data_IF_606949094805
#
_entry.id   IF_606949094805
#
_cell.length_a   1.000
_cell.length_b   1.000
_cell.length_c   1.000
_cell.angle_alpha   90.00
_cell.angle_beta   90.00
_cell.angle_gamma   90.00
#
_symmetry.space_group_name_H-M   'P 1'
#
loop_
_entity.id
_entity.type
_entity.pdbx_description
1 polymer ?
#
# COMPACT_ATOMS: atom_id res chain seq x y z
N UNK A 1 6.90 16.99 -21.42
CA UNK A 1 6.84 16.19 -20.13
C UNK A 1 6.52 14.77 -20.45
N UNK A 2 5.79 14.74 -21.82
CA UNK A 2 5.75 13.19 -22.08
C UNK A 2 6.92 12.26 -22.55
N UNK A 3 8.82 13.47 -23.37
CA UNK A 3 9.33 12.74 -23.40
C UNK A 3 10.61 12.40 -22.11
N UNK A 4 10.07 12.91 -20.86
CA UNK A 4 10.54 12.85 -19.58
C UNK A 4 9.95 11.51 -18.93
N UNK A 5 8.81 10.86 -19.41
CA UNK A 5 7.33 9.82 -18.97
C UNK A 5 8.27 8.58 -19.04
N UNK A 6 8.70 8.73 -20.72
CA UNK A 6 9.48 7.39 -21.08
C UNK A 6 10.34 6.80 -20.89
N UNK A 7 11.43 7.58 -20.24
CA UNK A 7 12.62 7.40 -19.73
C UNK A 7 12.19 6.61 -18.28
N UNK A 8 12.01 6.95 -17.43
CA UNK A 8 11.27 6.26 -16.04
C UNK A 8 10.61 4.82 -16.10
N UNK A 9 9.89 4.70 -17.89
CA UNK A 9 9.22 3.47 -17.86
C UNK A 9 9.71 2.02 -18.18
N UNK A 10 10.93 1.94 -18.11
CA UNK A 10 11.97 0.53 -19.05
C UNK A 10 12.81 0.59 -17.73
N UNK A 11 12.83 -0.44 -17.37
CA UNK A 11 13.84 -1.99 -17.97
C UNK A 11 13.01 -3.15 -17.68
N UNK A 12 12.04 -3.68 -18.67
CA UNK A 12 12.50 -5.17 -19.06
C UNK A 12 13.82 -5.40 -19.44
N UNK A 13 15.05 -5.95 -19.42
CA UNK A 13 15.77 -6.32 -19.76
C UNK A 13 15.58 -7.81 -20.51
N UNK A 14 15.39 -6.65 -21.95
CA UNK A 14 15.67 -7.76 -23.01
C UNK A 14 17.28 -7.40 -23.41
N UNK A 15 17.89 -8.37 -23.44
CA UNK A 15 19.48 -8.39 -23.84
C UNK A 15 19.52 -8.21 -25.21
N UNK A 16 19.34 -6.91 -25.73
CA UNK A 16 19.94 -6.46 -27.54
C UNK A 16 21.14 -6.39 -27.35
N UNK A 17 21.97 -7.46 -28.06
CA UNK A 17 22.95 -7.08 -28.87
C UNK A 17 23.56 -5.65 -29.58
N UNK A 18 24.41 -5.02 -29.15
CA UNK A 18 24.71 -3.87 -29.86
C UNK A 18 25.25 -4.15 -31.44
N UNK A 19 24.85 -3.77 -31.77
CA UNK A 19 24.75 -3.32 -33.15
C UNK A 19 24.83 -1.90 -33.73
N UNK A 20 26.16 -1.61 -34.73
CA UNK A 20 26.21 -0.48 -34.92
C UNK A 20 25.53 0.48 -35.87
N UNK A 21 25.73 1.88 -35.91
CA UNK A 21 24.72 2.65 -36.52
C UNK A 21 24.99 2.65 -38.27
N UNK A 22 24.60 2.44 -38.69
CA UNK A 22 24.69 2.48 -40.27
C UNK A 22 23.52 2.78 -41.15
N UNK A 23 23.33 3.45 -41.62
CA UNK A 23 22.41 4.09 -42.71
C UNK A 23 20.91 3.76 -42.79
N UNK A 24 20.09 4.27 -43.37
CA UNK A 24 18.51 3.84 -43.78
C UNK A 24 17.94 2.64 -44.08
N UNK A 25 19.17 2.20 -44.94
CA UNK A 25 18.72 0.60 -45.21
C UNK A 25 18.14 -0.68 -44.33
N UNK A 26 19.36 -0.16 -43.42
CA UNK A 26 19.29 -1.07 -42.40
C UNK A 26 18.15 -1.04 -41.53
N UNK A 27 17.05 -0.12 -41.16
CA UNK A 27 16.06 -0.18 -40.68
C UNK A 27 14.67 -0.94 -41.20
N UNK A 28 14.63 -0.96 -42.81
CA UNK A 28 14.10 -2.02 -43.53
C UNK A 28 13.79 -3.32 -43.07
N UNK A 29 15.68 -3.67 -43.17
CA UNK A 29 15.89 -5.13 -42.76
C UNK A 29 15.60 -5.68 -41.28
N UNK A 30 15.94 -4.50 -40.53
CA UNK A 30 15.53 -5.00 -38.95
C UNK A 30 13.86 -4.90 -38.76
N UNK A 31 12.93 -3.93 -39.46
CA UNK A 31 11.76 -4.48 -39.50
C UNK A 31 11.05 -5.88 -39.96
N UNK A 32 11.50 -6.27 -40.73
CA UNK A 32 11.41 -7.35 -41.16
C UNK A 32 11.75 -8.73 -40.50
N UNK A 33 12.99 -8.36 -40.06
CA UNK A 33 13.88 -9.49 -38.90
C UNK A 33 12.73 -9.23 -38.00
N UNK A 34 12.34 -8.55 -37.13
CA UNK A 34 11.59 -8.50 -36.41
C UNK A 34 10.26 -8.82 -35.88
N UNK A 35 9.51 -8.21 -37.53
CA UNK A 35 8.25 -8.90 -37.87
C UNK A 35 8.27 -10.55 -37.87
N UNK A 36 9.37 -10.83 -38.98
CA UNK A 36 9.44 -12.75 -38.50
C UNK A 36 9.88 -13.21 -37.79
N UNK A 37 10.68 -12.67 -36.40
CA UNK A 37 11.11 -12.83 -35.38
C UNK A 37 9.90 -13.33 -33.79
N UNK A 38 8.83 -12.24 -34.25
CA UNK A 38 7.66 -12.46 -33.76
C UNK A 38 6.42 -13.75 -34.03
N UNK A 39 6.50 -13.27 -35.04
CA UNK A 39 5.70 -14.73 -35.72
C UNK A 39 6.13 -16.00 -35.12
N UNK A 40 7.78 -16.31 -35.66
CA UNK A 40 8.46 -17.00 -35.33
C UNK A 40 8.03 -17.97 -33.94
N UNK A 41 8.61 -17.02 -32.41
CA UNK A 41 8.16 -17.10 -31.87
C UNK A 41 6.35 -17.46 -31.19
N UNK A 42 5.26 -16.56 -31.63
CA UNK A 42 4.21 -16.94 -31.36
C UNK A 42 3.37 -18.55 -31.98
N UNK A 43 4.48 -19.38 -32.60
CA UNK A 43 4.18 -20.48 -33.82
C UNK A 43 4.61 -21.40 -32.56
N UNK A 44 4.97 -21.39 -31.94
CA UNK A 44 6.14 -22.21 -30.71
C UNK A 44 5.04 -23.04 -29.67
N UNK A 45 5.01 -24.30 -29.27
CA UNK A 45 3.76 -24.90 -28.87
C UNK A 45 3.60 -24.56 -27.40
N UNK A 46 4.01 -23.52 -26.92
CA UNK A 46 3.83 -22.70 -25.57
C UNK A 46 3.17 -21.33 -25.83
N UNK A 47 3.30 -21.16 -26.98
CA UNK A 47 2.31 -19.30 -27.38
C UNK A 47 1.44 -19.73 -28.17
N UNK A 48 1.21 -20.59 -29.34
CA UNK A 48 0.50 -20.92 -30.26
C UNK A 48 -0.96 -21.02 -29.44
N UNK A 49 -1.17 -21.35 -28.62
CA UNK A 49 -2.38 -22.02 -27.22
C UNK A 49 -2.72 -20.57 -27.04
N UNK A 50 -2.32 -19.52 -26.80
CA UNK A 50 -2.64 -18.19 -26.48
C UNK A 50 -2.96 -17.04 -27.64
N UNK A 51 -3.83 -16.04 -27.19
CA UNK A 51 -4.19 -15.05 -27.96
C UNK A 51 -3.39 -14.11 -27.65
N UNK A 52 -2.72 -13.36 -28.64
CA UNK A 52 -1.61 -12.18 -28.51
C UNK A 52 -2.18 -11.15 -29.32
N UNK A 53 -2.36 -10.05 -28.52
CA UNK A 53 -2.77 -8.43 -29.20
C UNK A 53 -0.94 -7.86 -28.74
N UNK A 54 -0.38 -7.30 -30.19
CA UNK A 54 0.75 -6.53 -30.01
C UNK A 54 0.75 -5.46 -31.02
N UNK A 55 1.48 -4.33 -30.25
CA UNK A 55 1.92 -3.36 -30.95
C UNK A 55 2.95 -2.67 -30.70
N UNK A 56 3.87 -2.35 -31.58
CA UNK A 56 5.30 -2.29 -31.32
C UNK A 56 5.34 -0.60 -31.82
N UNK A 57 5.42 0.49 -31.74
CA UNK A 57 5.75 1.83 -32.75
C UNK A 57 7.44 2.37 -32.37
N UNK A 58 7.98 2.95 -33.04
CA UNK A 58 9.34 3.61 -32.93
C UNK A 58 8.62 4.85 -32.16
N UNK A 59 9.23 5.57 -30.92
CA UNK A 59 8.40 6.54 -30.24
C UNK A 59 9.49 7.96 -31.30
N UNK A 60 9.96 7.81 -31.84
CA UNK A 60 10.98 8.87 -32.90
C UNK A 60 9.65 9.48 -33.56
N UNK A 61 9.24 8.82 -34.00
CA UNK A 61 8.18 8.98 -35.36
C UNK A 61 7.22 8.66 -35.46
N UNK A 62 6.75 7.97 -34.12
CA UNK A 62 5.42 7.16 -33.73
C UNK A 62 4.94 5.87 -35.33
N UNK A 63 5.92 5.28 -35.78
CA UNK A 63 5.43 4.06 -36.93
C UNK A 63 5.75 3.09 -36.27
N UNK A 64 4.50 2.49 -36.48
CA UNK A 64 4.48 1.38 -36.05
C UNK A 64 5.43 -0.06 -36.65
N UNK A 65 5.95 -0.64 -35.87
CA UNK A 65 7.01 -1.52 -36.50
C UNK A 65 6.75 -3.22 -36.61
N UNK A 66 5.32 -3.48 -35.65
CA UNK A 66 4.76 -4.87 -35.79
C UNK A 66 3.45 -4.38 -35.02
N UNK A 67 2.34 -5.26 -35.81
CA UNK A 67 1.43 -5.50 -34.98
C UNK A 67 0.62 -6.99 -35.64
N UNK A 68 0.35 -7.01 -33.97
CA UNK A 68 -0.88 -8.54 -34.41
C UNK A 68 -2.58 -8.25 -33.63
N UNK A 69 -3.09 -8.31 -34.08
CA UNK A 69 -4.44 -7.65 -33.65
C UNK A 69 -4.88 -6.97 -32.68
N UNK A 70 -3.94 -5.62 -33.96
CA UNK A 70 -4.34 -4.07 -32.98
C UNK A 70 -5.75 -4.26 -32.26
N UNK A 71 -6.64 -4.32 -33.12
CA UNK A 71 -8.21 -4.15 -32.81
C UNK A 71 -8.84 -4.90 -31.94
N UNK A 72 -8.69 -6.12 -31.61
CA UNK A 72 -8.63 -6.86 -30.69
C UNK A 72 -8.73 -6.38 -29.41
N UNK A 73 -10.12 -6.80 -28.49
CA UNK A 73 -10.35 -6.43 -27.28
C UNK A 73 -9.36 -7.29 -26.38
N UNK A 74 -8.42 -7.16 -25.36
CA UNK A 74 -8.26 -8.26 -24.08
C UNK A 74 -8.43 -7.51 -23.24
N UNK A 75 -8.21 -8.07 -21.54
CA UNK A 75 -8.35 -7.69 -20.89
C UNK A 75 -7.11 -7.12 -20.04
N UNK A 76 -7.00 -5.45 -19.99
CA UNK A 76 -5.44 -4.81 -19.78
C UNK A 76 -4.83 -5.75 -18.38
N UNK A 77 -5.78 -5.82 -17.37
CA UNK A 77 -5.27 -6.29 -16.33
C UNK A 77 -4.52 -5.21 -15.72
N UNK A 78 -3.51 -5.03 -14.82
CA UNK A 78 -2.29 -4.44 -14.61
C UNK A 78 -1.85 -3.39 -15.27
N UNK A 79 -2.26 -3.81 -16.48
CA UNK A 79 -1.76 -2.73 -17.53
C UNK A 79 -2.40 -1.32 -17.64
N UNK A 80 -3.53 -1.46 -17.34
CA UNK A 80 -4.74 -0.17 -16.78
C UNK A 80 -4.06 0.70 -15.84
N UNK A 81 -2.87 0.17 -14.75
CA UNK A 81 -2.84 1.24 -14.11
C UNK A 81 -1.75 2.41 -14.17
N UNK A 82 -0.58 2.25 -15.99
CA UNK A 82 -0.63 3.01 -16.72
C UNK A 82 -1.49 4.35 -17.24
N UNK A 83 -2.59 3.98 -17.31
CA UNK A 83 -3.77 5.13 -17.74
C UNK A 83 -3.82 5.63 -16.39
N UNK A 84 -4.05 4.82 -15.60
CA UNK A 84 -4.39 5.22 -14.08
C UNK A 84 -3.41 6.87 -13.58
N UNK A 85 -1.90 6.44 -13.54
CA UNK A 85 -0.67 6.76 -12.99
C UNK A 85 -1.01 7.87 -14.11
N UNK A 86 -1.05 8.05 -15.47
CA UNK A 86 -1.06 9.06 -16.30
C UNK A 86 -2.05 10.78 -16.03
N UNK A 87 -3.03 9.88 -16.11
CA UNK A 87 -4.18 10.70 -15.49
C UNK A 87 -3.78 11.42 -14.44
N UNK A 88 -3.52 10.74 -13.27
CA UNK A 88 -2.76 11.23 -12.04
C UNK A 88 -1.94 12.19 -12.40
N UNK A 89 -1.04 12.16 -13.31
CA UNK A 89 0.11 13.33 -13.70
C UNK A 89 -0.54 14.21 -14.36
N UNK A 90 -1.46 14.47 -15.35
CA UNK A 90 -1.65 15.06 -15.62
C UNK A 90 -3.33 16.12 -15.28
N UNK A 91 -4.02 15.39 -14.18
CA UNK A 91 -4.33 16.17 -13.31
C UNK A 91 -4.23 16.82 -12.21
N UNK A 92 -3.20 16.12 -11.01
CA UNK A 92 -2.87 16.54 -10.06
C UNK A 92 -1.00 17.24 -10.07
N UNK A 93 -0.56 16.75 -10.74
CA UNK A 93 0.77 17.57 -11.27
C UNK A 93 1.81 16.29 -10.81
N UNK A 94 2.83 15.86 -11.22
CA UNK A 94 4.20 15.73 -10.56
C UNK A 94 4.58 15.17 -9.32
N UNK A 95 4.72 17.01 -8.79
CA UNK A 95 5.06 17.18 -7.14
C UNK A 95 3.56 17.13 -6.65
N UNK A 96 2.56 16.77 -7.02
CA UNK A 96 1.69 16.75 -5.90
C UNK A 96 2.16 16.09 -4.90
N UNK A 97 1.93 16.69 -3.39
CA UNK A 97 1.78 15.92 -2.49
C UNK A 97 0.53 15.10 -1.23
N UNK A 98 0.39 14.23 -0.79
CA UNK A 98 -0.65 13.53 0.25
C UNK A 98 -0.38 14.27 1.30
N UNK A 99 -1.87 15.18 1.99
CA UNK A 99 -1.74 15.17 3.52
C UNK A 99 -2.23 14.85 4.43
N UNK A 100 -1.75 14.04 5.60
CA UNK A 100 -2.01 13.69 6.54
C UNK A 100 -2.14 14.57 8.09
N UNK A 101 -3.44 15.40 8.27
CA UNK A 101 -3.39 15.99 9.05
C UNK A 101 -3.57 15.46 10.86
N UNK A 102 -3.33 15.99 11.77
CA UNK A 102 -3.66 15.77 13.41
C UNK A 102 -4.44 17.23 13.93
N UNK A 103 -5.68 17.15 14.03
CA UNK A 103 -6.90 18.39 14.32
C UNK A 103 -7.06 17.73 15.88
N UNK A 104 -7.34 18.84 16.34
CA UNK A 104 -8.46 18.86 17.45
C UNK A 104 -9.77 19.53 17.99
N UNK A 105 -10.71 19.25 18.44
CA UNK A 105 -11.96 19.25 18.60
C UNK A 105 -11.90 20.47 20.08
N UNK A 106 -10.87 20.24 20.65
CA UNK A 106 -10.69 21.13 22.22
C UNK A 106 -9.73 21.74 22.33
N UNK A 107 -9.33 22.75 23.24
CA UNK A 107 -8.23 23.83 23.59
C UNK A 107 -6.66 22.73 23.51
N UNK A 108 -5.61 23.24 24.05
CA UNK A 108 -4.75 22.95 24.94
C UNK A 108 -4.40 23.79 25.84
N UNK A 109 -3.77 23.49 26.94
CA UNK A 109 -4.12 24.17 28.41
C UNK A 109 -2.86 24.31 28.39
N UNK A 110 -2.45 25.47 29.22
CA UNK A 110 -0.88 25.59 29.54
C UNK A 110 -0.05 24.49 30.26
N UNK A 111 -0.93 23.89 31.11
CA UNK A 111 -0.24 22.88 31.38
C UNK A 111 0.34 21.48 30.68
N UNK A 112 -0.08 22.01 28.94
CA UNK A 112 0.20 20.82 28.06
C UNK A 112 -0.84 19.68 28.08
N UNK A 113 -2.09 19.59 28.62
CA UNK A 113 -3.51 19.11 28.78
C UNK A 113 -3.86 19.73 27.35
N UNK A 114 -4.68 18.33 26.41
CA UNK A 114 -5.34 18.72 25.08
C UNK A 114 -6.90 18.36 26.07
N UNK A 115 -7.78 19.31 26.34
CA UNK A 115 -9.25 19.21 26.72
C UNK A 115 -10.17 18.76 25.59
N UNK A 116 -9.86 17.51 24.78
CA UNK A 116 -10.49 17.66 23.37
C UNK A 116 -9.86 15.67 23.22
N UNK A 117 -10.33 15.61 21.92
CA UNK A 117 -10.00 14.57 21.02
C UNK A 117 -8.70 14.96 20.16
N UNK A 118 -7.98 14.45 19.68
CA UNK A 118 -6.90 13.96 18.82
C UNK A 118 -7.47 13.34 17.29
N UNK A 119 -7.53 13.90 16.55
CA UNK A 119 -8.32 13.30 15.31
C UNK A 119 -6.78 13.27 14.18
N UNK A 120 -6.70 12.24 13.61
CA UNK A 120 -5.35 11.91 12.68
C UNK A 120 -6.34 11.69 11.61
N UNK A 121 -6.20 12.59 10.69
CA UNK A 121 -7.18 13.24 9.40
C UNK A 121 -6.21 12.49 8.03
N UNK A 122 -6.70 10.78 7.55
CA UNK A 122 -6.38 10.55 6.29
C UNK A 122 -7.13 11.41 5.17
N UNK A 123 -6.09 11.78 4.01
CA UNK A 123 -6.40 12.24 2.44
C UNK A 123 -5.77 11.63 1.43
N UNK A 124 -5.89 10.12 1.72
CA UNK A 124 -5.29 8.86 0.88
C UNK A 124 -4.30 8.94 0.55
N UNK A 125 -3.17 9.21 1.54
CA UNK A 125 -1.68 9.10 1.25
C UNK A 125 -1.44 6.96 1.36
N UNK A 126 -0.92 6.83 0.16
CA UNK A 126 -0.68 5.57 0.34
C UNK A 126 0.61 5.18 1.22
N UNK A 127 1.24 5.77 1.23
CA UNK A 127 2.87 5.61 1.89
C UNK A 127 2.96 6.09 2.69
N UNK A 128 2.20 6.36 4.18
CA UNK A 128 2.38 6.22 5.64
C UNK A 128 3.05 6.00 6.46
N UNK A 129 3.44 4.59 5.75
CA UNK A 129 4.83 3.48 6.43
C UNK A 129 5.91 3.95 5.41
N UNK A 130 6.07 4.54 4.50
CA UNK A 130 7.45 4.87 3.34
C UNK A 130 7.45 6.36 3.93
N UNK A 131 9.21 6.20 3.21
CA UNK A 131 9.86 5.50 3.37
C UNK A 131 10.45 4.65 4.94
N UNK A 132 10.48 3.46 4.71
CA UNK A 132 11.40 3.25 6.59
C UNK A 132 12.81 3.68 6.32
N UNK A 133 12.78 4.35 7.22
CA UNK A 133 14.09 4.96 7.86
C UNK A 133 15.05 4.07 8.75
N UNK A 134 16.15 4.43 9.53
CA UNK A 134 17.24 3.62 10.51
C UNK A 134 16.90 3.94 11.90
N UNK A 135 15.81 4.86 11.82
CA UNK A 135 15.28 5.07 13.32
C UNK A 135 13.80 4.33 13.29
N UNK A 136 13.66 3.26 12.10
CA UNK A 136 12.49 2.19 12.65
C UNK A 136 11.22 3.07 11.55
N UNK A 137 10.00 2.11 11.28
CA UNK A 137 9.09 2.05 10.42
C UNK A 137 8.38 3.58 11.29
N UNK A 138 7.16 4.08 10.15
CA UNK A 138 6.03 5.31 10.02
C UNK A 138 7.18 6.36 10.69
N UNK A 139 7.90 7.11 9.98
CA UNK A 139 8.38 8.21 9.98
C UNK A 139 7.13 9.38 9.64
N UNK A 140 6.01 9.12 9.14
CA UNK A 140 5.08 9.99 8.97
C UNK A 140 4.73 10.35 10.96
N UNK A 141 3.96 9.40 11.73
CA UNK A 141 3.94 9.45 12.76
C UNK A 141 4.51 9.95 13.89
N UNK A 142 5.90 9.76 13.85
CA UNK A 142 7.31 10.35 14.46
C UNK A 142 7.14 12.08 14.32
N UNK A 143 7.20 12.36 12.79
CA UNK A 143 7.24 13.44 12.75
C UNK A 143 5.94 14.10 13.28
N UNK A 144 4.70 13.52 13.14
CA UNK A 144 3.75 14.63 13.90
C UNK A 144 3.52 13.90 15.48
N UNK A 145 4.24 13.04 15.76
CA UNK A 145 4.17 13.35 17.05
C UNK A 145 5.24 13.85 17.79
N UNK A 146 6.21 14.59 17.29
CA UNK A 146 7.32 15.53 17.39
C UNK A 146 6.70 16.80 17.37
N UNK A 147 5.98 17.01 16.29
CA UNK A 147 4.93 18.15 16.21
C UNK A 147 4.11 18.45 17.67
N UNK A 148 3.70 17.62 17.55
CA UNK A 148 2.71 18.06 19.25
C UNK A 148 3.57 18.01 20.19
N UNK A 149 4.64 17.25 20.25
CA UNK A 149 5.54 17.66 21.75
C UNK A 149 5.91 19.02 21.69
N UNK A 150 6.03 19.46 20.12
CA UNK A 150 6.80 20.76 20.50
C UNK A 150 5.61 21.91 20.67
N UNK A 151 4.78 21.63 20.13
CA UNK A 151 3.79 22.43 20.50
C UNK A 151 3.35 22.50 22.11
N UNK A 152 4.01 21.81 22.67
CA UNK A 152 4.16 21.58 24.38
C UNK A 152 2.74 20.41 24.91
N UNK A 153 2.58 19.89 23.96
CA UNK A 153 1.21 18.50 23.86
C UNK A 153 1.91 18.11 24.99
N UNK A 154 1.37 17.19 26.47
CA UNK A 154 1.55 16.33 27.41
C UNK A 154 0.87 15.02 27.26
N UNK A 155 -0.71 15.62 27.27
CA UNK A 155 -1.51 14.76 27.56
C UNK A 155 -2.58 15.31 26.64
N UNK A 156 -3.30 13.85 26.11
CA UNK A 156 -4.92 14.01 25.58
C UNK A 156 -6.07 13.51 26.39
N UNK A 157 -6.63 14.18 27.28
CA UNK A 157 -7.60 14.01 28.03
C UNK A 157 -9.19 13.04 27.17
N UNK A 158 -8.75 13.21 25.67
CA UNK A 158 -9.85 12.52 24.68
C UNK A 158 -9.36 11.80 24.10
N UNK A 159 -10.03 11.15 22.92
CA UNK A 159 -10.06 10.25 22.57
C UNK A 159 -8.94 9.96 21.45
N UNK A 160 -8.05 9.37 20.41
CA UNK A 160 -6.93 9.47 19.58
C UNK A 160 -8.09 8.42 18.34
N UNK A 161 -8.74 10.06 17.05
CA UNK A 161 -10.13 9.21 16.25
C UNK A 161 -9.25 9.27 14.80
N UNK A 162 -9.33 7.66 14.21
CA UNK A 162 -8.51 7.72 12.63
C UNK A 162 -9.65 8.08 11.99
N UNK A 163 -9.60 9.55 11.09
CA UNK A 163 -10.69 9.73 10.12
C UNK A 163 -10.54 9.36 8.93
N UNK A 164 -10.99 8.35 7.98
CA UNK A 164 -10.83 7.91 6.76
C UNK A 164 -11.90 8.69 6.11
N UNK A 165 -12.86 9.73 6.41
CA UNK A 165 -14.37 9.79 5.68
C UNK A 165 -14.20 10.74 4.27
N UNK A 166 -12.94 10.79 4.28
CA UNK A 166 -12.59 11.64 2.93
C UNK A 166 -12.88 11.02 1.73
N UNK A 167 -12.66 9.61 1.81
CA UNK A 167 -13.03 8.14 0.87
C UNK A 167 -15.01 7.90 0.85
N UNK A 168 -15.58 7.97 0.17
CA UNK A 168 -16.79 7.31 0.46
C UNK A 168 -16.69 5.72 0.60
N UNK A 169 -16.98 4.94 1.36
CA UNK A 169 -17.11 3.40 1.55
C UNK A 169 -16.90 2.55 -0.29
N UNK A 170 -15.90 1.83 -0.01
CA UNK A 170 -15.85 1.24 -1.46
C UNK A 170 -15.74 -0.22 -1.19
N UNK A 171 -17.20 -0.76 -1.29
CA UNK A 171 -17.38 -1.78 -0.94
C UNK A 171 -16.75 -2.99 -1.57
N UNK A 172 -15.88 -2.88 -1.98
CA UNK A 172 -14.70 -4.28 -2.77
C UNK A 172 -15.19 -3.67 -4.69
N UNK A 173 -14.54 -4.27 -5.82
CA UNK A 173 -14.34 -4.11 -6.96
C UNK A 173 -15.76 -5.00 -7.28
N UNK A 174 -16.86 -4.79 -8.34
CA UNK A 174 -17.49 -5.84 -8.51
C UNK A 174 -16.94 -6.81 -9.64
N UNK A 175 -16.81 -8.08 -9.05
CA UNK A 175 -16.23 -9.03 -9.55
C UNK A 175 -15.14 -9.79 -8.69
N UNK A 176 -14.82 -9.10 -7.44
CA UNK A 176 -13.96 -9.64 -6.75
C UNK A 176 -14.60 -11.07 -6.09
N UNK A 177 -13.71 -11.89 -5.68
CA UNK A 177 -14.32 -12.86 -5.40
C UNK A 177 -13.66 -12.45 -3.52
N UNK A 178 -14.47 -13.56 -2.53
CA UNK A 178 -13.84 -13.54 -0.90
C UNK A 178 -12.40 -13.40 -0.93
N UNK A 179 -12.39 -14.71 -1.39
CA UNK A 179 -10.43 -14.99 -1.54
C UNK A 179 -9.86 -14.18 -2.05
N UNK A 180 -9.83 -13.21 -2.67
CA UNK A 180 -9.35 -12.06 -3.38
C UNK A 180 -9.64 -11.09 -2.27
N UNK A 181 -10.44 -10.61 -2.01
CA UNK A 181 -10.83 -9.66 -0.98
C UNK A 181 -9.69 -9.59 0.52
N UNK A 182 -9.26 -11.04 0.60
CA UNK A 182 -8.19 -11.45 1.82
C UNK A 182 -7.22 -11.11 1.31
N UNK A 183 -6.61 -10.79 0.52
CA UNK A 183 -5.53 -10.73 0.05
C UNK A 183 -4.82 -9.10 0.14
N UNK A 184 -3.62 -9.24 -0.06
CA UNK A 184 -2.87 -7.84 -0.23
C UNK A 184 -3.78 -7.07 -1.20
N UNK A 185 -3.59 -7.42 -2.42
CA UNK A 185 -4.51 -6.76 -3.47
C UNK A 185 -6.04 -6.58 -3.18
N UNK A 186 -6.44 -7.10 -2.56
CA UNK A 186 -7.95 -6.72 -2.49
C UNK A 186 -8.39 -6.45 -0.79
N UNK A 187 -6.72 -5.79 -0.29
CA UNK A 187 -7.53 -5.14 0.59
C UNK A 187 -8.36 -3.56 0.59
N UNK A 188 -9.03 -3.34 1.79
CA UNK A 188 -10.21 -2.00 1.51
C UNK A 188 -9.64 -1.24 1.05
N UNK A 189 -9.84 -0.10 0.03
CA UNK A 189 -9.22 1.37 -0.02
C UNK A 189 -10.12 2.00 1.09
N UNK A 190 -8.58 3.34 1.77
CA UNK A 190 -9.66 3.89 2.73
C UNK A 190 -8.38 5.41 2.82
N UNK A 191 -9.37 6.00 3.14
CA UNK A 191 -8.35 7.50 3.14
C UNK A 191 -6.97 7.17 3.98
N UNK A 192 -7.21 7.14 5.35
CA UNK A 192 -6.17 7.16 6.43
C UNK A 192 -6.17 5.11 6.22
N UNK A 193 -5.04 5.06 5.61
CA UNK A 193 -4.15 4.02 4.72
C UNK A 193 -2.79 3.37 6.25
N UNK A 194 -2.61 2.57 6.71
CA UNK A 194 -1.69 2.30 6.75
C UNK A 194 -0.97 0.74 6.57
N UNK A 195 0.12 0.74 6.50
CA UNK A 195 1.08 -0.46 5.65
C UNK A 195 0.35 -1.34 4.83
N UNK A 196 -0.55 -1.29 3.62
CA UNK A 196 -1.04 -1.56 2.65
C UNK A 196 -2.48 -1.90 3.31
N UNK A 197 -3.11 -1.62 4.25
CA UNK A 197 -3.87 -2.07 5.33
C UNK A 197 -4.25 -3.70 5.22
N UNK A 198 -2.57 -3.83 5.42
CA UNK A 198 -2.90 -5.31 6.47
C UNK A 198 -2.15 -5.00 7.18
N UNK A 199 -1.83 -6.48 8.50
CA UNK A 199 -0.84 -6.62 8.64
C UNK A 199 -0.27 -8.14 9.14
N UNK A 200 1.39 -8.21 8.99
CA UNK A 200 1.90 -9.51 8.73
C UNK A 200 2.51 -9.65 10.12
N UNK A 201 1.70 -11.42 9.52
CA UNK A 201 2.20 -11.95 11.11
C UNK A 201 3.57 -13.14 10.84
N UNK A 202 4.35 -12.43 11.46
CA UNK A 202 5.71 -13.59 11.27
C UNK A 202 5.49 -14.84 12.72
N UNK A 203 5.51 -16.25 12.48
CA UNK A 203 6.41 -17.02 13.14
C UNK A 203 7.29 -17.69 12.91
N UNK A 204 8.26 -17.84 13.94
CA UNK A 204 9.57 -18.50 14.13
C UNK A 204 9.68 -19.66 14.96
N UNK A 205 10.07 -20.93 15.01
CA UNK A 205 9.54 -22.11 15.72
C UNK A 205 10.39 -21.87 17.32
N UNK A 206 10.19 -22.03 17.85
CA UNK A 206 11.01 -22.31 19.40
C UNK A 206 11.52 -23.35 19.79
N UNK A 207 11.33 -24.14 20.98
CA UNK A 207 11.65 -25.47 21.28
C UNK A 207 10.52 -26.62 20.47
N UNK A 208 10.56 -27.26 20.54
CA UNK A 208 10.14 -28.82 20.07
C UNK A 208 8.70 -28.99 20.81
N UNK A 209 7.21 -28.99 20.24
CA UNK A 209 6.03 -29.00 21.03
C UNK A 209 6.14 -27.97 21.85
N UNK A 210 6.67 -26.62 21.50
CA UNK A 210 6.15 -25.53 22.37
C UNK A 210 5.86 -24.65 21.68
N UNK A 211 4.91 -23.76 21.98
CA UNK A 211 4.65 -22.69 21.32
C UNK A 211 5.50 -21.86 20.41
N UNK A 212 5.37 -21.65 19.10
CA UNK A 212 5.62 -21.18 17.92
C UNK A 212 6.15 -19.16 18.25
N UNK A 213 7.14 -18.41 17.99
CA UNK A 213 7.44 -17.25 18.62
C UNK A 213 6.59 -16.51 17.57
N UNK A 214 5.80 -15.26 17.71
CA UNK A 214 5.14 -14.84 17.01
C UNK A 214 5.04 -13.07 16.86
N UNK A 215 5.30 -12.99 15.71
CA UNK A 215 5.61 -10.74 15.93
C UNK A 215 4.65 -10.38 14.86
N UNK A 216 4.10 -9.06 15.01
CA UNK A 216 2.99 -8.75 13.89
C UNK A 216 3.63 -7.26 14.04
N UNK A 217 3.05 -6.81 12.76
CA UNK A 217 4.33 -5.69 11.69
C UNK A 217 3.27 -5.36 11.17
N UNK A 218 2.48 -3.92 11.57
CA UNK A 218 3.19 -3.00 12.61
C UNK A 218 2.95 -3.53 13.75
N UNK A 219 4.08 -3.47 14.34
CA UNK A 219 4.05 -3.63 15.71
C UNK A 219 3.19 -2.87 17.17
N UNK A 220 2.27 -3.27 17.66
CA UNK A 220 1.12 -2.46 18.01
C UNK A 220 0.56 -3.58 19.39
N UNK A 221 0.24 -2.67 20.60
CA UNK A 221 -0.72 -3.78 21.15
C UNK A 221 -2.14 -3.78 20.96
N UNK A 222 -2.37 -3.18 19.62
CA UNK A 222 -4.01 -3.19 19.35
C UNK A 222 -4.67 -4.16 18.84
N UNK A 223 -3.73 -5.45 18.42
CA UNK A 223 -4.13 -6.63 17.97
C UNK A 223 -3.33 -7.59 19.21
N UNK A 224 -5.16 -8.16 19.61
CA UNK A 224 -4.56 -9.53 20.97
C UNK A 224 -4.35 -11.10 19.98
N UNK A 225 -2.93 -11.46 20.44
CA UNK A 225 -2.15 -12.55 19.79
C UNK A 225 -3.01 -13.86 20.57
N UNK A 226 -3.91 -14.73 20.04
CA UNK A 226 -4.41 -15.97 20.33
C UNK A 226 -3.08 -17.45 19.60
N UNK A 227 -2.34 -17.75 20.55
CA UNK A 227 -1.35 -18.47 19.59
C UNK A 227 -1.26 -19.78 20.22
N UNK A 228 -1.95 -20.48 19.16
CA UNK A 228 -2.48 -21.78 19.45
C UNK A 228 -1.14 -22.77 18.96
N UNK A 229 -0.23 -22.15 17.66
CA UNK A 229 0.21 -22.96 16.95
C UNK A 229 1.73 -23.60 17.76
N UNK A 230 2.03 -24.94 17.37
CA UNK A 230 3.63 -25.37 18.05
C UNK A 230 4.31 -25.73 17.33
N UNK A 231 5.62 -25.66 17.43
CA UNK A 231 7.13 -26.19 16.81
C UNK A 231 6.77 -27.30 16.67
N UNK A 232 6.87 -27.95 15.56
CA UNK A 232 7.01 -29.84 15.39
C UNK A 232 7.98 -30.00 14.68
N UNK A 233 8.52 -31.05 14.58
CA UNK A 233 9.75 -32.02 14.24
C UNK A 233 10.33 -31.17 12.88
N UNK A 234 11.81 -31.54 12.42
CA UNK A 234 12.61 -30.91 10.88
C UNK A 234 11.52 -31.53 9.85
N UNK A 235 10.77 -32.65 10.22
CA UNK A 235 9.90 -33.40 9.03
C UNK A 235 8.41 -33.36 9.36
N UNK A 236 8.62 -32.53 10.37
CA UNK A 236 6.68 -32.17 10.05
C UNK A 236 5.66 -31.76 9.42
N UNK A 237 4.56 -32.18 9.32
CA UNK A 237 3.54 -31.34 8.13
C UNK A 237 3.69 -29.89 8.51
N UNK A 238 3.98 -28.84 7.51
CA UNK A 238 3.20 -27.73 7.91
C UNK A 238 1.83 -26.89 7.68
N UNK A 239 1.50 -27.11 8.61
CA UNK A 239 -0.27 -26.75 8.79
C UNK A 239 -0.32 -25.17 9.77
N UNK A 240 0.21 -24.88 9.78
CA UNK A 240 0.69 -23.53 10.36
C UNK A 240 -0.16 -22.48 9.46
N UNK A 241 -1.67 -21.87 10.35
CA UNK A 241 -2.25 -20.61 9.62
C UNK A 241 -2.21 -19.42 10.74
N UNK A 242 -2.54 -17.99 10.12
CA UNK A 242 -2.81 -16.84 10.92
C UNK A 242 -4.55 -16.57 10.79
N UNK A 243 -5.14 -15.89 11.51
CA UNK A 243 -6.43 -15.43 10.74
C UNK A 243 -7.04 -14.43 11.78
N UNK A 244 -7.45 -13.68 11.30
CA UNK A 244 -7.81 -11.91 11.93
C UNK A 244 -9.58 -12.71 12.55
N UNK A 245 -9.82 -12.65 13.73
CA UNK A 245 -11.23 -13.08 13.94
C UNK A 245 -12.14 -11.98 13.84
N UNK A 246 -13.39 -12.25 12.67
CA UNK A 246 -14.25 -10.86 12.31
C UNK A 246 -14.79 -10.49 13.24
N UNK A 247 -15.08 -8.68 13.43
CA UNK A 247 -15.99 -8.38 14.23
C UNK A 247 -14.85 -7.99 15.66
N UNK A 248 -13.07 -8.41 15.18
CA UNK A 248 -12.48 -8.28 16.44
C UNK A 248 -10.83 -7.93 16.18
N UNK A 249 -10.57 -7.38 17.12
CA UNK A 249 -8.65 -7.32 17.01
C UNK A 249 -7.92 -8.36 17.31
N UNK A 250 -8.33 -9.73 17.36
CA UNK A 250 -7.72 -11.15 17.82
C UNK A 250 -6.89 -11.52 16.37
N UNK A 251 -6.10 -11.86 16.39
CA UNK A 251 -5.01 -12.68 15.65
C UNK A 251 -5.22 -13.77 16.53
N UNK A 252 -5.50 -15.10 15.53
CA UNK A 252 -5.70 -16.52 16.06
C UNK A 252 -4.63 -16.84 15.17
N UNK A 253 -3.41 -17.53 15.93
CA UNK A 253 -2.20 -18.58 15.10
C UNK A 253 -2.60 -19.68 15.46
N UNK A 254 -2.52 -21.22 14.96
CA UNK A 254 -3.14 -22.25 14.53
C UNK A 254 -2.33 -23.06 14.22
N UNK A 255 -2.04 -24.52 14.60
CA UNK A 255 -1.31 -25.27 13.49
C UNK A 255 0.40 -25.78 14.13
N UNK A 256 0.72 -26.58 12.81
CA UNK A 256 2.12 -26.76 13.31
C UNK A 256 3.56 -25.73 12.15
N UNK A 257 4.08 -25.78 12.84
CA UNK A 257 5.49 -25.04 12.02
C UNK A 257 6.55 -25.77 12.41
N UNK A 258 6.91 -26.75 11.08
CA UNK A 258 8.71 -27.42 11.46
C UNK A 258 9.53 -26.17 11.92
N UNK A 259 10.34 -27.09 12.49
CA UNK A 259 11.91 -26.44 13.28
C UNK A 259 12.41 -25.73 12.67
N UNK A 260 12.51 -25.91 11.39
CA UNK A 260 13.70 -25.36 9.97
C UNK A 260 12.98 -23.90 9.20
N UNK A 261 11.48 -24.02 9.55
CA UNK A 261 11.06 -23.43 8.90
C UNK A 261 10.40 -22.10 9.49
N UNK A 262 10.23 -20.55 8.75
CA UNK A 262 9.30 -19.74 9.24
C UNK A 262 8.16 -19.71 8.59
N UNK A 263 7.34 -18.83 9.16
CA UNK A 263 5.97 -18.38 8.88
C UNK A 263 5.87 -16.60 8.39
N UNK A 264 5.30 -16.77 7.40
CA UNK A 264 4.96 -15.44 7.02
C UNK A 264 3.34 -15.25 6.45
N UNK A 265 2.19 -14.52 6.68
CA UNK A 265 1.40 -14.21 6.35
C UNK A 265 0.83 -12.88 6.55
N UNK A 266 -0.11 -12.20 5.89
CA UNK A 266 -0.46 -10.96 5.64
C UNK A 266 -2.03 -11.48 6.06
N UNK A 267 -2.43 -10.50 7.02
CA UNK A 267 -3.93 -10.10 6.94
C UNK A 267 -4.55 -9.53 6.77
N UNK A 268 -5.47 -8.64 5.81
CA UNK A 268 -6.30 -7.60 5.71
C UNK A 268 -7.03 -7.52 7.03
N UNK A 269 -7.11 -5.55 7.11
CA UNK A 269 -7.48 -4.99 8.22
C UNK A 269 -9.18 -4.57 7.80
N UNK A 270 -9.79 -5.00 9.09
CA UNK A 270 -11.00 -4.74 8.86
C UNK A 270 -11.70 -3.07 9.10
N UNK A 271 -10.48 -2.57 9.82
CA UNK A 271 -10.95 -0.96 9.66
C UNK A 271 -9.11 -0.49 9.81
N UNK A 272 -8.96 -0.17 8.85
CA UNK A 272 -7.61 0.63 8.89
C UNK A 272 -7.25 1.67 9.21
N UNK A 273 -8.33 2.65 9.78
CA UNK A 273 -8.33 3.98 10.17
C UNK A 273 -8.18 3.50 11.67
N UNK A 274 -9.00 3.03 12.62
CA UNK A 274 -8.90 2.74 14.00
C UNK A 274 -7.48 2.09 14.17
N UNK A 275 -6.47 1.68 12.92
CA UNK A 275 -5.33 0.83 13.48
C UNK A 275 -4.41 1.44 13.33
N UNK A 276 -4.32 2.38 12.41
CA UNK A 276 -3.79 3.96 12.28
C UNK A 276 -3.62 4.48 13.28
N UNK A 277 -4.89 4.87 14.31
CA UNK A 277 -5.01 6.10 15.34
C UNK A 277 -4.54 4.73 16.44
N UNK A 278 -4.86 4.03 16.72
CA UNK A 278 -4.02 2.98 17.66
C UNK A 278 -2.71 2.78 17.85
N UNK A 279 -1.79 3.21 16.32
CA UNK A 279 -0.48 2.78 16.08
C UNK A 279 0.10 4.39 16.50
N UNK A 280 -0.75 4.85 15.92
CA UNK A 280 -0.42 6.55 16.24
C UNK A 280 -0.17 6.76 17.79
N UNK A 281 -0.84 7.04 18.75
CA UNK A 281 -1.54 7.09 19.98
C UNK A 281 0.02 6.39 20.60
N UNK A 282 -0.02 4.81 20.31
CA UNK A 282 1.39 4.65 20.79
C UNK A 282 3.08 5.33 20.56
N UNK A 283 2.54 5.48 19.71
CA UNK A 283 4.04 6.36 19.08
C UNK A 283 3.90 7.80 19.83
N UNK A 284 2.45 8.39 20.14
CA UNK A 284 2.69 9.60 21.18
C UNK A 284 3.27 8.96 22.96
N UNK A 285 2.67 8.21 23.15
CA UNK A 285 3.40 7.23 24.33
C UNK A 285 4.25 6.96 24.38
N UNK A 286 5.02 6.63 23.38
CA UNK A 286 6.63 6.22 23.17
C UNK A 286 7.39 7.77 23.42
N UNK A 287 6.88 9.22 22.74
CA UNK A 287 6.88 10.32 23.01
C UNK A 287 6.87 11.38 24.68
N UNK A 288 6.20 10.51 25.60
CA UNK A 288 5.79 10.74 26.64
C UNK A 288 4.16 11.90 26.79
N UNK A 289 3.70 11.48 25.56
CA UNK A 289 2.52 12.40 25.55
C UNK A 289 1.63 10.91 25.70
N UNK A 290 0.79 11.33 26.85
CA UNK A 290 -0.55 10.49 27.63
C UNK A 290 -1.56 10.51 26.44
N UNK A 291 -1.98 9.11 26.74
CA UNK A 291 -3.57 9.12 26.45
C UNK A 291 -4.78 8.80 27.42
N UNK A 292 -5.52 9.04 27.48
CA UNK A 292 -6.46 9.37 28.88
C UNK A 292 -7.99 8.39 28.17
N UNK A 293 -8.16 8.47 26.50
CA UNK A 293 -9.55 8.11 26.37
C UNK A 293 -9.18 6.79 25.56
N UNK A 294 -10.28 6.35 24.35
CA UNK A 294 -9.70 4.99 23.88
C UNK A 294 -9.67 5.71 22.24
N UNK A 295 -9.08 4.30 21.37
CA UNK A 295 -8.65 4.68 20.00
C UNK A 295 -9.97 3.96 19.67
N UNK A 296 -10.64 5.07 18.60
CA UNK A 296 -12.03 4.52 17.90
C UNK A 296 -11.69 4.95 16.56
N UNK A 297 -12.58 5.26 15.20
CA UNK A 297 -12.52 5.83 14.20
C UNK A 297 -13.54 6.38 13.75
N UNK A 298 -13.74 7.44 12.72
CA UNK A 298 -14.53 7.84 11.95
C UNK A 298 -15.06 7.89 10.19
N UNK A 299 -15.58 7.57 10.04
CA UNK A 299 -15.72 6.85 9.19
C UNK A 299 -17.05 8.22 7.91
N UNK A 300 -16.94 7.67 6.73
CA UNK A 300 -17.53 9.09 5.68
C UNK A 300 -19.47 8.70 6.52
N UNK A 301 -19.93 9.56 6.36
CA UNK A 301 -21.35 9.71 6.42
C UNK A 301 -21.63 9.93 7.99
N UNK A 302 -20.65 9.83 9.37
CA UNK A 302 -20.48 9.69 10.65
C UNK A 302 -20.59 11.61 10.75
N UNK A 303 -21.10 12.22 9.93
CA UNK A 303 -21.70 13.48 10.13
C UNK A 303 -20.13 14.52 9.85
N UNK A 304 -18.66 13.82 9.73
CA UNK A 304 -18.32 14.83 9.28
C UNK A 304 -17.73 16.23 9.02
N UNK A 305 -18.75 16.15 7.84
CA UNK A 305 -18.58 17.82 7.56
C UNK A 305 -19.23 18.49 8.60
N UNK A 306 -20.02 18.67 9.62
CA UNK A 306 -20.25 19.12 10.64
C UNK A 306 -19.72 19.64 11.66
N UNK A 307 -18.84 18.47 11.82
CA UNK A 307 -17.61 18.31 12.92
C UNK A 307 -16.25 18.99 12.79
N UNK A 308 -15.88 19.32 10.97
CA UNK A 308 -14.79 19.70 10.84
C UNK A 308 -14.42 21.14 10.96
N UNK A 309 -15.56 21.56 10.56
CA UNK A 309 -15.56 23.05 11.08
C UNK A 309 -15.24 23.24 12.31
N UNK A 310 -15.39 22.85 12.78
CA UNK A 310 -14.58 22.97 14.59
C UNK A 310 -13.81 22.67 15.15
N UNK A 311 -12.42 21.63 13.99
CA UNK A 311 -11.46 21.13 14.37
C UNK A 311 -10.15 22.37 13.80
N UNK A 312 -9.30 22.75 14.89
CA UNK A 312 -7.88 23.15 14.82
C UNK A 312 -6.95 22.19 14.49
N UNK A 313 -6.23 22.18 13.34
CA UNK A 313 -5.03 22.17 12.95
C UNK A 313 -3.81 22.29 13.59
N UNK A 314 -3.37 20.96 14.24
CA UNK A 314 -2.41 20.80 15.17
C UNK A 314 -1.04 20.83 14.77
N UNK A 315 -0.99 19.62 13.29
CA UNK A 315 0.16 19.63 12.45
C UNK A 315 -0.25 18.53 11.50
N UNK A 316 0.45 18.77 10.09
CA UNK A 316 0.71 17.95 8.97
C UNK A 316 1.92 17.27 8.69
N UNK A 317 1.88 16.24 8.04
CA UNK A 317 2.40 15.71 7.27
C UNK A 317 2.17 15.58 6.06
N UNK A 318 3.33 15.76 5.16
CA UNK A 318 3.13 15.53 3.63
C UNK A 318 4.43 14.76 3.19
N UNK A 319 3.65 13.73 2.43
CA UNK A 319 3.92 13.01 1.85
C UNK A 319 4.87 13.53 0.45
N UNK A 320 6.07 12.15 0.50
CA UNK A 320 6.97 12.31 -0.80
C UNK A 320 5.78 12.73 -2.17
N UNK A 321 6.97 13.27 -2.92
CA UNK A 321 5.87 14.05 -3.99
C UNK A 321 5.30 12.99 -5.25
N UNK A 322 4.15 12.92 -5.63
CA UNK A 322 3.23 11.68 -6.20
C UNK A 322 3.84 11.16 -7.41
N UNK A 323 5.30 11.28 -7.94
CA UNK A 323 6.01 10.54 -8.28
C UNK A 323 6.45 9.01 -7.79
N UNK A 324 7.14 9.12 -6.97
CA UNK A 324 6.99 8.34 -5.35
C UNK A 324 6.35 7.28 -5.40
N UNK A 325 4.90 7.43 -5.48
CA UNK A 325 3.80 6.57 -5.64
C UNK A 325 2.83 5.77 -6.52
N UNK A 326 3.55 6.50 -7.84
CA UNK A 326 3.37 6.35 -9.23
C UNK A 326 4.31 5.42 -9.03
N UNK A 327 5.84 5.29 -9.07
CA UNK A 327 7.39 4.37 -8.91
C UNK A 327 6.24 3.43 -8.34
N UNK A 328 5.85 2.64 -7.50
CA UNK A 328 5.45 1.68 -6.29
C UNK A 328 4.41 1.32 -7.32
N UNK A 329 3.27 1.78 -7.84
CA UNK A 329 1.92 1.38 -8.71
C UNK A 329 2.87 0.81 -9.94
N UNK A 330 3.27 1.12 -10.85
CA UNK A 330 3.92 1.10 -11.84
C UNK A 330 5.15 -0.07 -11.66
N UNK A 331 6.01 -0.49 -10.80
CA UNK A 331 7.21 -0.92 -10.77
C UNK A 331 6.59 -2.16 -9.66
N UNK A 332 5.52 -2.35 -8.76
CA UNK A 332 5.33 -3.67 -7.76
C UNK A 332 4.05 -4.03 -8.05
N UNK A 333 3.43 -3.29 -8.85
CA UNK A 333 1.30 -3.32 -9.58
C UNK A 333 1.03 -3.30 -8.23
N UNK A 334 1.14 -2.39 -7.43
CA UNK A 334 0.12 -2.31 -6.15
C UNK A 334 -0.99 -1.43 -6.82
N UNK A 335 -2.27 -2.25 -6.53
CA UNK A 335 -3.70 -1.99 -6.34
C UNK A 335 -4.01 -0.91 -5.26
N UNK A 336 -4.05 -1.47 -4.69
CA UNK A 336 -4.53 0.13 -3.61
C UNK A 336 -3.95 1.32 -3.62
N UNK A 337 -2.54 1.37 -3.89
CA UNK A 337 -2.22 3.10 -4.28
C UNK A 337 -2.74 2.97 -5.44
N UNK A 338 -3.05 2.24 -6.60
CA UNK A 338 -3.62 2.80 -7.70
C UNK A 338 -5.19 3.26 -7.24
N UNK A 339 -5.83 2.38 -6.65
CA UNK A 339 -7.19 3.10 -6.34
C UNK A 339 -7.41 4.01 -5.09
N UNK A 340 -6.22 4.63 -4.46
CA UNK A 340 -6.39 5.70 -3.79
C UNK A 340 -5.75 6.81 -5.06
N UNK A 341 -5.48 6.88 -6.22
CA UNK A 341 -5.35 8.00 -6.72
C UNK A 341 -6.69 8.07 -7.74
N UNK A 342 -7.85 7.55 -7.88
CA UNK A 342 -9.28 7.16 -8.70
C UNK A 342 -9.69 8.22 -7.69
#
# INVERSE_FOLDING_TARGET
LLRHFLRLCLPLALAAALVPLGASEARADGQETLQATIARYLKRPGARSAQWGISILDPSDNKVLVEVNPDKPFLPASVLKVVTTAAAVEKLGPGFRYRTGVYTNGPVGEDGSLAGDLILVGRGDPNLMEPRDEAGPMPAFRELADRLQELGIREVCGDVIGDDSYFPPHGGEKGWTARELQTRYGAPVNALSLNNNVVWVTARPSKYKKAVIVAIEPATSHFRIRNRAVTGSRKAKRTIRARLEAGSNTIVISGTLPSTRTFRQHLVLENPAETAAAVFGEELERRGISVRGEVTSLHHGDGEAERRGTWTLLAEHRSAPLVRALEIINKRSQNLHAEMLL
#
